data_IF_401362967532
#
_entry.id   IF_401362967532
#
_cell.length_a   1.000
_cell.length_b   1.000
_cell.length_c   1.000
_cell.angle_alpha   90.00
_cell.angle_beta   90.00
_cell.angle_gamma   90.00
#
_symmetry.space_group_name_H-M   'P 1'
#
loop_
_entity.id
_entity.type
_entity.pdbx_description
1 polymer ?
#
# COMPACT_ATOMS: atom_id res chain seq x y z
N UNK A 1 23.86 -8.55 -11.18
CA UNK A 1 23.65 -7.06 -10.38
C UNK A 1 21.73 -7.34 -10.11
N UNK A 2 21.62 -7.36 -8.63
CA UNK A 2 20.57 -7.66 -7.96
C UNK A 2 20.05 -6.23 -7.67
N UNK A 3 19.27 -5.51 -9.04
CA UNK A 3 18.66 -4.37 -7.97
C UNK A 3 17.27 -4.54 -7.69
N UNK A 4 17.79 -4.58 -6.43
CA UNK A 4 16.38 -4.84 -5.01
C UNK A 4 16.02 -3.28 -4.93
N UNK A 5 15.26 -3.22 -5.92
CA UNK A 5 14.29 -1.70 -6.08
C UNK A 5 13.71 -1.92 -4.66
N UNK A 6 14.06 -1.50 -3.31
CA UNK A 6 13.92 -1.60 -1.99
C UNK A 6 13.40 -0.19 -2.17
N UNK A 7 12.14 0.09 -2.32
CA UNK A 7 10.77 1.11 -1.97
C UNK A 7 11.22 1.94 -0.58
N UNK A 8 11.61 2.84 -0.47
CA UNK A 8 12.05 3.92 0.30
C UNK A 8 11.37 3.80 1.53
N UNK A 9 11.57 3.06 2.46
CA UNK A 9 10.69 2.83 3.85
C UNK A 9 9.72 4.25 4.05
N UNK A 10 10.18 5.54 4.26
CA UNK A 10 9.91 7.00 4.37
C UNK A 10 9.12 7.51 3.66
N UNK A 11 9.10 6.63 2.07
CA UNK A 11 7.90 7.10 1.49
C UNK A 11 7.04 6.23 1.32
N UNK A 12 7.65 4.80 1.94
CA UNK A 12 5.91 4.12 2.12
C UNK A 12 5.45 4.29 3.56
N UNK A 13 6.14 4.42 4.71
CA UNK A 13 5.29 5.61 5.66
C UNK A 13 4.42 6.69 5.30
N UNK A 14 4.73 7.53 4.53
CA UNK A 14 3.72 8.41 3.99
C UNK A 14 3.07 8.15 3.23
N UNK A 15 2.87 7.05 1.97
CA UNK A 15 1.65 6.38 1.58
C UNK A 15 0.62 6.38 2.73
N UNK A 16 1.39 5.21 3.57
CA UNK A 16 0.30 4.45 4.56
C UNK A 16 -0.32 5.19 5.31
N UNK A 17 0.31 6.67 5.43
CA UNK A 17 -0.51 8.07 6.50
C UNK A 17 -1.46 8.37 5.80
N UNK A 18 -1.34 8.52 4.38
CA UNK A 18 -2.11 10.05 3.32
C UNK A 18 -3.38 8.84 3.21
N UNK A 19 -3.48 7.74 2.96
CA UNK A 19 -4.37 7.25 2.69
C UNK A 19 -5.05 6.32 4.00
N UNK A 20 -5.05 6.71 5.41
CA UNK A 20 -5.26 5.97 6.21
C UNK A 20 -5.62 4.86 6.59
N UNK A 21 -4.93 3.75 6.18
CA UNK A 21 -4.94 2.54 5.74
C UNK A 21 -5.35 1.86 7.20
N UNK A 22 -6.26 0.66 7.42
CA UNK A 22 -6.39 0.39 8.41
C UNK A 22 -4.82 -0.84 8.55
N UNK A 23 -4.71 -1.33 9.63
CA UNK A 23 -3.52 -2.53 9.89
C UNK A 23 -3.80 -3.57 8.95
N UNK A 24 -5.29 -3.79 8.76
CA UNK A 24 -4.91 -4.83 7.42
C UNK A 24 -4.45 -4.30 5.81
N UNK A 25 -4.75 -3.26 5.92
CA UNK A 25 -4.64 -2.64 4.28
C UNK A 25 -2.84 -2.49 4.61
N UNK A 26 -2.37 -2.19 5.66
CA UNK A 26 -1.02 -1.24 5.77
C UNK A 26 -0.16 -2.88 5.44
N UNK A 27 -0.41 -3.72 6.43
CA UNK A 27 0.37 -5.31 6.09
C UNK A 27 0.30 -5.43 4.56
N UNK A 28 -0.87 -5.30 3.72
CA UNK A 28 -1.13 -5.66 2.19
C UNK A 28 -0.08 -5.12 1.23
N UNK A 29 0.06 -3.80 1.65
CA UNK A 29 0.72 -2.62 1.07
C UNK A 29 2.93 -2.89 1.38
N UNK A 30 2.63 -3.17 2.60
CA UNK A 30 3.93 -3.58 3.16
C UNK A 30 4.72 -4.78 2.00
N UNK A 31 4.14 -5.91 2.33
CA UNK A 31 3.70 -6.81 1.57
C UNK A 31 4.08 -6.87 0.12
N UNK A 32 3.04 -6.16 -0.45
CA UNK A 32 3.36 -5.68 -1.76
C UNK A 32 4.88 -4.81 -1.78
N UNK A 33 5.36 -4.05 -1.15
CA UNK A 33 6.13 -3.16 -1.50
C UNK A 33 7.74 -4.07 -1.51
N UNK A 34 7.14 -5.49 -0.71
CA UNK A 34 8.63 -5.94 -0.55
C UNK A 34 9.09 -6.88 -1.69
N UNK A 35 7.75 -6.81 -2.64
CA UNK A 35 8.10 -7.86 -4.05
C UNK A 35 8.90 -7.12 -5.21
N UNK A 36 10.04 -8.13 -5.63
CA UNK A 36 11.24 -7.38 -7.15
C UNK A 36 10.42 -6.70 -8.23
N UNK A 37 9.09 -6.56 -8.50
CA UNK A 37 8.43 -5.61 -9.46
C UNK A 37 7.42 -4.73 -8.74
N UNK A 38 7.55 -4.00 -7.53
CA UNK A 38 6.64 -3.18 -6.90
C UNK A 38 6.97 -1.78 -7.90
N UNK A 39 6.18 -0.80 -8.21
CA UNK A 39 6.26 0.21 -8.73
C UNK A 39 5.71 1.06 -7.69
N UNK A 40 5.77 2.40 -7.91
CA UNK A 40 5.26 3.54 -6.40
C UNK A 40 3.50 3.56 -7.22
N UNK A 41 3.61 3.84 -8.61
CA UNK A 41 1.86 3.75 -9.38
C UNK A 41 1.31 2.56 -8.90
N UNK A 42 2.21 1.38 -8.93
CA UNK A 42 1.10 0.13 -8.47
C UNK A 42 1.01 0.41 -7.07
N UNK A 43 1.91 0.59 -6.02
CA UNK A 43 1.58 0.69 -4.47
C UNK A 43 0.54 1.74 -4.19
N UNK A 44 0.39 2.74 -5.10
CA UNK A 44 -0.94 3.79 -5.13
C UNK A 44 -2.14 3.35 -5.68
N UNK A 45 -1.92 2.68 -6.33
CA UNK A 45 -3.36 2.20 -7.17
C UNK A 45 -3.56 0.79 -5.87
N UNK A 46 -3.04 -0.30 -5.26
CA UNK A 46 -3.27 -0.93 -4.74
C UNK A 46 -3.82 0.11 -3.24
N UNK A 47 -3.42 1.18 -2.66
CA UNK A 47 -3.86 1.69 -1.55
C UNK A 47 -4.83 2.18 -2.04
N UNK A 48 -5.49 3.18 -2.90
CA UNK A 48 -7.08 3.16 -3.51
C UNK A 48 -7.89 2.29 -3.60
N UNK A 49 -7.79 1.25 -3.96
CA UNK A 49 -8.53 -0.26 -3.85
C UNK A 49 -8.96 -0.87 -2.67
N UNK A 50 -7.76 -0.39 -1.70
CA UNK A 50 -8.21 -1.19 -0.10
C UNK A 50 -8.70 -0.02 0.37
N UNK A 51 -8.58 1.41 0.23
CA UNK A 51 -9.51 2.31 0.94
C UNK A 51 -10.73 2.40 0.36
N UNK A 52 -11.17 2.33 -1.25
CA UNK A 52 -12.20 2.10 -1.64
C UNK A 52 -12.94 1.01 -1.02
N UNK A 53 -12.56 -0.48 -1.24
CA UNK A 53 -12.81 -1.77 -0.03
C UNK A 53 -13.63 -1.44 1.25
N UNK A 54 -12.37 -1.17 2.06
CA UNK A 54 -12.56 -0.93 3.41
C UNK A 54 -13.90 0.18 3.76
N UNK A 55 -13.68 1.58 3.20
CA UNK A 55 -14.64 2.21 2.83
C UNK A 55 -16.11 2.15 3.13
N UNK A 56 -16.58 0.95 2.10
CA UNK A 56 -17.91 0.13 1.27
C UNK A 56 -17.83 -0.66 2.12
N UNK A 57 -17.15 -1.36 3.15
CA UNK A 57 -17.70 -2.38 4.45
C UNK A 57 -17.95 -1.72 5.28
N UNK A 58 -17.32 -0.34 5.38
CA UNK A 58 -17.90 0.46 6.46
C UNK A 58 -19.50 1.25 6.36
N UNK A 59 -19.88 1.08 5.15
CA UNK A 59 -21.48 1.62 4.53
C UNK A 59 -22.00 0.87 4.73
N UNK A 60 -21.81 -0.13 4.05
CA UNK A 60 -22.84 -1.32 4.77
C UNK A 60 -22.91 -2.15 5.55
N UNK A 61 -22.98 -1.67 6.89
CA UNK A 61 -23.05 -2.02 8.39
C UNK A 61 -24.17 -1.06 8.75
#
# INVERSE_FOLDING_TARGET
>A
MNTCISINSIALGKLLKRYKLTSKGKQGIIKAAQKKYSTWSGLNRLARKIVFKESNIIKNK
#
